data_IF_869577384664
#
_entry.id   IF_869577384664
#
_cell.length_a   1.000
_cell.length_b   1.000
_cell.length_c   1.000
_cell.angle_alpha   90.00
_cell.angle_beta   90.00
_cell.angle_gamma   90.00
#
_symmetry.space_group_name_H-M   'P 1'
#
loop_
_entity.id
_entity.type
_entity.pdbx_description
1 polymer ?
#
# COMPACT_ATOMS: atom_id res chain seq x y z
N UNK A 1 -28.17 -2.69 1.20
CA UNK A 1 -26.27 -2.38 1.09
C UNK A 1 -25.92 -2.99 3.03
N UNK A 2 -25.19 -4.07 3.43
CA UNK A 2 -24.86 -4.00 4.81
C UNK A 2 -23.61 -3.79 5.50
N UNK A 3 -23.04 -2.62 5.76
CA UNK A 3 -21.66 -1.83 5.67
C UNK A 3 -21.27 -2.68 7.76
N UNK A 4 -22.47 -3.27 7.98
CA UNK A 4 -21.77 -3.87 9.24
C UNK A 4 -21.19 -5.42 9.17
N UNK A 5 -21.06 -5.75 8.03
CA UNK A 5 -20.58 -6.55 7.67
C UNK A 5 -19.17 -7.04 7.67
N UNK A 6 -18.52 -7.92 8.28
CA UNK A 6 -16.61 -8.28 8.03
C UNK A 6 -16.62 -7.96 6.96
N UNK A 7 -15.08 -7.44 6.63
CA UNK A 7 -14.50 -7.32 5.27
C UNK A 7 -13.50 -8.42 5.01
N UNK A 8 -13.42 -9.35 5.57
CA UNK A 8 -13.13 -10.38 5.26
C UNK A 8 -13.27 -11.00 3.93
N UNK A 9 -14.44 -10.86 3.63
CA UNK A 9 -14.80 -11.33 1.93
C UNK A 9 -14.22 -10.35 1.16
N UNK A 10 -13.83 -9.26 1.54
CA UNK A 10 -13.65 -8.19 0.43
C UNK A 10 -11.83 -8.41 0.07
N UNK A 11 -11.39 -9.06 1.28
CA UNK A 11 -10.10 -8.63 1.60
C UNK A 11 -9.31 -9.80 0.32
N UNK A 12 -8.16 -9.16 -0.49
CA UNK A 12 -7.72 -9.65 -1.41
C UNK A 12 -6.23 -10.59 -0.75
N UNK A 13 -6.49 -11.87 -0.53
CA UNK A 13 -5.61 -12.38 -0.01
C UNK A 13 -4.47 -13.03 -0.92
N UNK A 14 -3.21 -13.41 -0.29
CA UNK A 14 -1.88 -13.79 -1.22
C UNK A 14 -1.39 -12.20 -1.65
N UNK A 15 -1.00 -11.87 -0.75
CA UNK A 15 -0.45 -10.25 -0.75
C UNK A 15 1.17 -10.52 -1.17
N UNK A 16 1.58 -9.55 -2.69
CA UNK A 16 3.03 -9.78 -2.74
C UNK A 16 3.86 -9.22 -1.73
N UNK A 17 4.89 -10.09 -1.68
CA UNK A 17 5.97 -9.73 0.06
C UNK A 17 7.29 -8.71 -1.27
N UNK A 18 7.42 -7.84 -1.28
CA UNK A 18 8.90 -7.37 -1.78
C UNK A 18 10.17 -6.96 -0.56
N UNK A 19 11.62 -6.96 -0.47
CA UNK A 19 12.28 -6.39 0.25
C UNK A 19 12.55 -5.29 0.43
N UNK A 20 13.27 -4.63 1.34
CA UNK A 20 13.45 -3.09 1.06
C UNK A 20 14.53 -3.11 0.03
N UNK A 21 15.38 -4.22 -0.36
CA UNK A 21 16.26 -3.87 -1.16
C UNK A 21 16.28 -3.55 -2.32
N UNK A 22 15.11 -4.21 -2.82
CA UNK A 22 15.07 -4.13 -4.06
C UNK A 22 14.35 -2.84 -4.58
N UNK A 23 14.52 -2.67 -5.96
CA UNK A 23 14.59 -1.88 -6.85
C UNK A 23 13.08 -1.30 -7.69
N UNK A 24 12.86 -0.16 -7.83
CA UNK A 24 11.52 -0.32 -8.33
C UNK A 24 11.70 -0.84 -9.70
N UNK A 25 12.10 -1.45 -10.65
CA UNK A 25 12.23 -2.27 -11.64
C UNK A 25 11.87 -3.87 -11.21
N UNK A 26 12.14 -4.33 -10.09
CA UNK A 26 12.15 -5.50 -9.44
C UNK A 26 11.17 -5.54 -9.15
N UNK A 27 10.07 -4.20 -8.44
CA UNK A 27 9.13 -4.28 -7.52
C UNK A 27 7.65 -4.40 -8.83
N UNK A 28 7.81 -3.50 -10.18
CA UNK A 28 7.28 -3.47 -11.08
C UNK A 28 6.99 -4.81 -11.77
N UNK A 29 8.53 -5.27 -11.84
CA UNK A 29 8.45 -6.84 -12.81
C UNK A 29 7.18 -8.19 -11.88
N UNK A 30 7.67 -7.94 -10.44
CA UNK A 30 6.99 -8.55 -9.52
C UNK A 30 5.73 -8.33 -9.79
N UNK A 31 5.34 -7.23 -9.68
CA UNK A 31 3.94 -6.48 -9.76
C UNK A 31 2.95 -7.44 -10.70
N UNK A 32 3.66 -7.19 -12.56
CA UNK A 32 3.28 -7.78 -13.52
C UNK A 32 3.47 -9.49 -14.01
N UNK A 33 4.16 -9.70 -12.78
CA UNK A 33 4.31 -11.37 -12.88
C UNK A 33 2.81 -11.99 -12.31
N UNK A 34 2.67 -11.36 -11.27
CA UNK A 34 1.59 -11.75 -10.06
C UNK A 34 0.24 -11.49 -10.17
N UNK A 35 0.48 -10.09 -11.30
CA UNK A 35 -0.92 -9.44 -11.48
C UNK A 35 -1.54 -8.26 -10.48
N UNK A 36 -0.30 -8.33 -9.37
CA UNK A 36 -0.88 -7.55 -8.45
C UNK A 36 -0.39 -5.77 -8.83
N UNK A 37 -1.35 -4.90 -8.08
CA UNK A 37 -1.32 -3.48 -7.98
C UNK A 37 -0.75 -2.99 -7.10
N UNK A 38 -0.79 -3.88 -5.62
CA UNK A 38 0.39 -3.39 -4.81
C UNK A 38 1.60 -4.31 -4.03
N UNK A 39 2.47 -3.99 -3.60
CA UNK A 39 3.47 -4.96 -2.79
C UNK A 39 3.32 -4.35 -1.35
N UNK A 40 3.98 -5.15 -0.37
CA UNK A 40 4.28 -4.99 1.18
C UNK A 40 5.57 -4.97 1.04
N UNK A 41 6.32 -4.24 1.70
CA UNK A 41 7.86 -4.12 1.90
C UNK A 41 8.05 -4.74 3.68
N UNK A 42 8.41 -5.95 3.81
CA UNK A 42 8.96 -6.68 4.47
C UNK A 42 10.09 -7.01 4.76
N UNK A 43 10.87 -6.78 6.02
CA UNK A 43 11.99 -6.68 6.26
C UNK A 43 12.40 -8.56 6.32
N UNK A 44 13.72 -8.59 6.59
CA UNK A 44 14.06 -10.12 7.15
C UNK A 44 13.15 -10.40 8.33
N UNK A 45 13.11 -10.02 9.06
CA UNK A 45 12.76 -10.59 10.88
C UNK A 45 10.94 -10.62 10.55
N UNK A 46 10.12 -9.75 9.01
CA UNK A 46 9.02 -10.20 9.24
C UNK A 46 8.48 -9.23 9.49
N UNK A 47 8.95 -8.03 10.04
CA UNK A 47 8.59 -6.09 9.92
C UNK A 47 8.23 -6.07 8.85
N UNK A 48 6.72 -5.56 8.31
CA UNK A 48 6.09 -4.65 7.65
C UNK A 48 6.77 -3.29 7.74
N UNK A 49 7.53 -2.68 6.61
CA UNK A 49 7.89 -1.67 6.64
C UNK A 49 6.81 -0.27 6.10
N UNK A 50 6.26 -0.73 4.82
CA UNK A 50 5.32 -0.01 3.77
C UNK A 50 5.15 -1.11 3.36
N UNK A 51 4.24 -0.16 2.14
CA UNK A 51 3.62 -0.33 1.15
C UNK A 51 3.98 0.33 -0.12
N UNK A 52 3.75 -0.37 -1.47
CA UNK A 52 4.29 0.49 -2.65
C UNK A 52 3.18 -0.01 -3.73
N UNK A 53 2.45 0.98 -4.40
CA UNK A 53 0.80 0.80 -4.92
C UNK A 53 1.75 0.87 -6.36
N UNK A 54 1.21 0.44 -7.54
CA UNK A 54 1.01 0.90 -9.08
C UNK A 54 1.67 2.09 -9.42
N UNK A 55 0.37 2.94 -8.84
CA UNK A 55 0.23 4.26 -8.91
C UNK A 55 1.77 4.95 -8.21
N UNK A 56 1.81 4.43 -7.07
CA UNK A 56 3.27 5.45 -6.38
C UNK A 56 4.21 5.29 -7.30
N UNK A 57 4.47 3.86 -7.90
CA UNK A 57 5.61 3.66 -9.10
C UNK A 57 5.58 4.51 -10.46
N UNK A 58 4.07 4.82 -10.92
CA UNK A 58 3.77 5.69 -11.87
C UNK A 58 4.03 7.24 -11.43
N UNK A 59 4.01 7.69 -10.05
CA UNK A 59 4.62 9.04 -10.14
C UNK A 59 5.78 9.38 -9.74
N UNK A 60 6.45 7.84 -9.21
CA UNK A 60 7.90 7.87 -9.73
C UNK A 60 8.82 8.51 -10.65
N UNK A 61 7.82 7.92 -11.90
CA UNK A 61 8.22 7.66 -13.18
C UNK A 61 7.63 9.16 -13.90
N UNK A 62 6.71 9.42 -13.66
CA UNK A 62 6.13 11.02 -13.99
C UNK A 62 6.87 12.17 -13.66
N UNK A 63 8.00 11.85 -12.47
CA UNK A 63 8.60 13.13 -11.44
C UNK A 63 10.21 12.85 -12.31
N UNK A 64 10.21 11.55 -12.18
CA UNK A 64 11.75 11.53 -13.08
C UNK A 64 11.75 12.14 -14.78
N UNK A 65 10.64 11.70 -15.62
CA UNK A 65 10.59 12.10 -16.75
C UNK A 65 10.13 13.73 -17.02
N UNK A 66 9.72 14.41 -15.64
CA UNK A 66 9.46 16.00 -15.77
C UNK A 66 11.05 16.57 -15.40
N UNK A 67 11.77 15.85 -14.52
CA UNK A 67 12.56 16.78 -14.08
C UNK A 67 14.26 16.02 -14.43
N UNK A 68 14.28 14.67 -15.26
CA UNK A 68 15.62 14.52 -15.54
C UNK A 68 16.31 15.93 -16.73
N UNK A 69 15.34 16.53 -16.88
CA UNK A 69 16.05 17.45 -17.96
C UNK A 69 16.53 18.77 -17.07
N UNK A 70 16.41 18.85 -16.03
CA UNK A 70 16.39 20.23 -14.81
C UNK A 70 17.43 19.75 -13.71
N UNK A 71 18.02 18.13 -13.49
CA UNK A 71 18.50 18.07 -12.73
C UNK A 71 19.85 17.12 -12.89
N UNK A 72 20.92 17.56 -13.07
CA UNK A 72 22.09 16.71 -13.67
C UNK A 72 22.62 15.73 -12.56
N UNK A 73 21.72 15.47 -11.16
CA UNK A 73 22.25 14.58 -10.25
C UNK A 73 21.18 13.52 -9.85
N UNK A 74 19.79 13.75 -10.59
CA UNK A 74 18.92 12.39 -10.62
C UNK A 74 19.42 11.40 -10.86
N UNK A 75 18.67 9.82 -10.78
CA UNK A 75 19.35 8.76 -11.01
C UNK A 75 19.35 8.58 -13.14
N UNK A 76 20.03 7.99 -13.48
CA UNK A 76 19.92 7.96 -14.96
C UNK A 76 18.68 6.94 -15.29
N UNK A 77 18.55 6.41 -14.24
CA UNK A 77 17.25 5.17 -14.71
C UNK A 77 16.96 5.10 -13.23
N UNK A 78 14.83 5.80 -13.12
CA UNK A 78 14.24 5.70 -12.02
C UNK A 78 14.28 3.92 -11.86
N UNK A 79 14.07 3.28 -12.66
CA UNK A 79 14.13 1.74 -12.16
C UNK A 79 15.11 1.08 -11.58
N UNK A 80 16.40 2.17 -11.06
CA UNK A 80 17.07 1.76 -10.28
C UNK A 80 16.95 2.11 -8.54
N UNK A 81 16.22 2.83 -8.57
CA UNK A 81 15.80 3.43 -7.20
C UNK A 81 15.11 2.39 -6.21
N UNK A 82 15.34 2.64 -5.11
CA UNK A 82 15.39 1.55 -4.30
C UNK A 82 13.55 1.67 -3.71
N UNK A 83 12.51 0.74 -3.50
CA UNK A 83 11.51 0.38 -3.18
C UNK A 83 11.34 1.48 -1.61
N UNK A 84 12.40 1.75 -1.38
CA UNK A 84 12.53 2.65 0.25
C UNK A 84 11.90 3.81 0.11
N UNK A 85 12.97 4.55 -0.62
CA UNK A 85 12.59 6.32 -1.68
C UNK A 85 11.13 6.18 -1.62
N UNK A 86 10.31 5.47 -2.20
CA UNK A 86 8.58 5.44 -2.16
C UNK A 86 7.69 5.56 -1.77
N UNK A 87 8.23 4.37 -0.86
CA UNK A 87 6.81 3.16 -0.22
C UNK A 87 6.48 4.18 1.07
N UNK A 88 5.10 4.29 1.37
CA UNK A 88 4.32 4.58 2.13
C UNK A 88 5.10 3.88 3.72
N UNK A 89 5.07 4.42 4.23
CA UNK A 89 5.35 3.41 5.92
C UNK A 89 4.08 3.26 6.61
N UNK A 90 4.42 1.75 7.18
CA UNK A 90 3.44 1.21 7.92
C UNK A 90 3.42 2.22 9.31
N UNK A 91 2.25 2.80 9.80
CA UNK A 91 2.40 2.78 10.99
C UNK A 91 0.85 2.40 11.69
N UNK A 92 0.80 2.21 13.09
CA UNK A 92 -0.12 1.85 13.94
C UNK A 92 -1.23 3.07 13.81
N UNK A 93 -2.98 2.84 14.00
CA UNK A 93 -3.65 4.00 13.63
C UNK A 93 -3.45 5.12 15.05
N UNK A 94 -3.32 4.44 16.16
CA UNK A 94 -2.42 5.32 17.54
C UNK A 94 -1.56 5.85 17.66
N UNK A 95 -0.50 5.14 16.44
CA UNK A 95 0.74 5.85 16.40
C UNK A 95 0.17 7.19 15.56
N UNK A 96 -0.32 7.33 14.28
CA UNK A 96 -0.84 8.27 13.88
C UNK A 96 -1.25 9.57 14.78
N UNK A 97 -2.76 9.06 14.91
CA UNK A 97 -3.72 9.53 15.90
C UNK A 97 -2.60 10.69 17.02
N UNK A 98 -1.51 9.94 17.99
CA UNK A 98 -0.83 10.44 18.92
C UNK A 98 0.18 11.45 17.95
N UNK A 99 0.62 11.35 17.00
CA UNK A 99 1.59 12.21 16.15
C UNK A 99 1.36 13.35 15.80
N UNK A 100 -0.36 13.45 15.42
CA UNK A 100 -1.04 14.12 14.35
C UNK A 100 -0.69 13.78 12.54
N UNK A 101 -0.18 12.84 12.31
CA UNK A 101 0.07 12.49 11.21
C UNK A 101 -0.89 12.11 10.22
N UNK A 102 -0.99 13.34 9.03
CA UNK A 102 -2.53 12.97 8.13
C UNK A 102 -1.54 12.70 6.67
N UNK A 103 -2.54 12.09 5.87
CA UNK A 103 -2.33 12.06 4.46
C UNK A 103 -2.20 10.75 4.39
N UNK A 104 -1.79 11.22 2.48
CA UNK A 104 -1.68 9.90 2.22
C UNK A 104 -0.19 8.86 2.04
N UNK A 105 0.73 9.62 2.50
CA UNK A 105 2.17 8.98 2.79
C UNK A 105 2.18 7.39 3.79
N UNK A 106 0.97 7.80 4.42
CA UNK A 106 1.25 6.44 5.61
C UNK A 106 -0.18 5.14 5.14
N UNK A 107 0.71 3.86 5.93
CA UNK A 107 -0.26 2.40 5.50
C UNK A 107 -1.28 2.53 7.17
N UNK A 108 -1.95 2.26 6.80
CA UNK A 108 -3.16 1.17 7.92
C UNK A 108 -3.26 -0.19 8.01
N UNK A 109 -3.33 -0.58 9.11
CA UNK A 109 -3.38 -1.84 8.93
C UNK A 109 -4.92 -2.27 9.88
N UNK A 110 -5.58 -2.80 9.34
CA UNK A 110 -7.35 -3.24 9.86
C UNK A 110 -6.95 -4.73 10.14
N UNK A 111 -8.18 -5.35 11.01
CA UNK A 111 -8.14 -6.91 11.47
C UNK A 111 -9.28 -7.11 10.10
N UNK A 112 -9.11 -8.26 9.78
CA UNK A 112 -10.28 -9.39 9.09
C UNK A 112 -11.79 -8.91 9.46
N UNK A 113 -11.80 -9.14 10.28
CA UNK A 113 -12.99 -8.82 11.55
C UNK A 113 -13.65 -7.22 11.45
N UNK A 114 -12.53 -6.39 11.39
CA UNK A 114 -13.52 -4.83 11.07
C UNK A 114 -14.63 -4.98 10.04
N UNK A 115 -15.50 -3.96 10.06
CA UNK A 115 -16.39 -3.66 9.52
C UNK A 115 -16.25 -2.81 8.45
N UNK A 116 -17.01 -3.16 7.21
CA UNK A 116 -16.95 -2.01 5.88
C UNK A 116 -16.89 -0.66 6.02
N UNK A 117 -17.94 -0.27 7.16
CA UNK A 117 -18.20 0.98 7.67
C UNK A 117 -16.98 1.48 7.82
N UNK A 118 -16.03 0.92 8.73
CA UNK A 118 -14.77 1.22 9.85
C UNK A 118 -13.64 1.64 8.56
N UNK A 119 -13.89 0.65 7.51
CA UNK A 119 -13.01 0.53 6.61
C UNK A 119 -12.78 2.23 5.68
N UNK A 120 -13.99 2.54 5.08
CA UNK A 120 -14.34 3.35 4.77
C UNK A 120 -14.28 4.24 5.44
N UNK A 121 -14.48 4.79 6.59
CA UNK A 121 -14.48 5.63 7.92
C UNK A 121 -12.75 5.94 7.45
N UNK A 122 -11.76 5.07 8.04
CA UNK A 122 -10.27 5.00 7.91
C UNK A 122 -9.91 5.50 6.19
N UNK A 123 -10.17 5.34 5.49
CA UNK A 123 -10.25 5.49 4.41
C UNK A 123 -10.50 7.24 3.62
N UNK A 124 -11.54 7.56 4.47
CA UNK A 124 -12.28 8.40 4.12
C UNK A 124 -11.25 9.88 4.96
N UNK A 125 -10.69 9.74 6.41
CA UNK A 125 -10.32 10.31 7.21
C UNK A 125 -9.02 10.62 6.97
N UNK A 126 -8.17 9.30 6.48
CA UNK A 126 -6.75 9.63 6.10
C UNK A 126 -6.52 9.80 4.69
N UNK A 127 -7.39 9.79 3.56
CA UNK A 127 -7.42 9.76 2.13
C UNK A 127 -6.88 8.73 1.46
N UNK A 128 -6.67 7.57 2.16
CA UNK A 128 -5.78 6.14 1.81
C UNK A 128 -6.99 5.38 1.01
N UNK A 129 -6.21 4.61 -0.22
CA UNK A 129 -7.29 4.11 -1.58
C UNK A 129 -6.89 2.41 -1.10
N UNK A 130 -6.01 2.00 -0.20
CA UNK A 130 -5.57 0.81 0.19
C UNK A 130 -5.04 0.57 1.89
N UNK A 131 -5.67 -0.70 2.09
CA UNK A 131 -5.30 -0.88 3.90
C UNK A 131 -4.61 -2.37 3.45
N UNK A 132 -3.94 -2.52 4.72
CA UNK A 132 -3.65 -4.06 4.79
C UNK A 132 -4.02 -4.73 5.96
N UNK A 133 -4.28 -5.81 5.86
CA UNK A 133 -5.36 -6.67 6.50
C UNK A 133 -4.15 -7.44 7.27
N UNK A 134 -4.14 -7.26 8.58
CA UNK A 134 -3.58 -8.45 9.32
C UNK A 134 -4.40 -9.30 10.08
N UNK A 135 -4.39 -10.68 10.17
CA UNK A 135 -5.02 -12.12 10.61
C UNK A 135 -3.68 -12.63 11.17
N UNK A 136 -3.89 -13.83 11.72
CA UNK A 136 -2.99 -14.72 12.16
C UNK A 136 -1.74 -14.94 12.14
N UNK A 137 -0.78 -14.72 12.03
CA UNK A 137 0.72 -14.90 11.90
C UNK A 137 0.83 -13.44 11.06
N UNK A 138 0.19 -12.17 10.77
CA UNK A 138 0.75 -11.20 10.45
C UNK A 138 -0.41 -10.82 9.35
N UNK A 139 0.50 -10.07 8.15
CA UNK A 139 -0.63 -9.66 6.87
C UNK A 139 -1.05 -10.79 6.32
N UNK A 140 -2.42 -10.90 5.84
CA UNK A 140 -2.88 -11.60 5.28
C UNK A 140 -3.53 -11.30 4.25
N UNK A 141 -3.49 -10.12 3.53
CA UNK A 141 -4.18 -9.45 2.72
C UNK A 141 -4.07 -8.09 2.48
N UNK A 142 -4.59 -7.72 1.33
CA UNK A 142 -4.98 -5.95 1.11
C UNK A 142 -6.61 -5.51 0.97
N UNK A 143 -6.97 -4.76 1.78
CA UNK A 143 -8.21 -3.72 1.06
C UNK A 143 -8.00 -2.84 0.30
N UNK A 144 -8.72 -2.77 -0.88
CA UNK A 144 -8.96 -1.26 -1.62
C UNK A 144 -9.96 -0.47 -1.73
N UNK A 145 -10.49 0.75 -2.55
CA UNK A 145 -11.35 1.24 -2.61
C UNK A 145 -12.07 0.19 -3.77
N UNK A 146 -12.03 -0.36 -4.98
CA UNK A 146 -11.94 -1.08 -5.86
C UNK A 146 -12.70 -2.25 -5.04
N UNK A 147 -12.24 -2.76 -4.27
CA UNK A 147 -12.84 -4.07 -3.39
C UNK A 147 -13.82 -3.19 -2.86
N UNK A 148 -13.47 -2.10 -2.09
CA UNK A 148 -15.01 -1.73 -1.33
C UNK A 148 -16.43 -2.14 -1.89
N UNK A 149 -16.32 -0.99 -3.21
CA UNK A 149 -17.06 -1.02 -4.10
C UNK A 149 -18.12 -2.33 -4.44
N UNK A 150 -17.64 -3.43 -4.04
CA UNK A 150 -18.27 -4.46 -4.38
C UNK A 150 -19.63 -4.97 -3.43
N UNK A 151 -19.21 -3.94 -2.23
CA UNK A 151 -20.54 -3.76 -1.60
C UNK A 151 -21.98 -3.14 -2.02
N UNK A 152 -21.63 -2.50 -3.25
CA UNK A 152 -22.84 -1.84 -3.53
C UNK A 152 -23.55 -3.20 -4.40
N UNK A 153 -23.00 -3.83 -4.77
CA UNK A 153 -24.25 -4.96 -5.59
C UNK A 153 -24.19 -6.04 -4.93
N UNK A 154 -24.12 -5.99 -2.91
CA UNK A 154 -24.39 -7.54 -2.23
C UNK A 154 -25.77 -6.81 -1.49
#
# INVERSE_FOLDING_TARGET
>A
MNLDKPIKKLVKKNPLFVAPTHTLGEVAKAMGEEKKNIAVVKDKKGEVLGIVTSHDLFDAMRIWVLQKDMLEQIPSDVRELKVTNIMKGAYTKEFMEACGLTGTNVCITLGEDDTIANAIRVMAVTGLDHILISGEGGVIGTLSDDDLIKAFVD
#
